data_IF_378446407933
#
_entry.id   IF_378446407933
#
_cell.length_a   1.000
_cell.length_b   1.000
_cell.length_c   1.000
_cell.angle_alpha   90.00
_cell.angle_beta   90.00
_cell.angle_gamma   90.00
#
_symmetry.space_group_name_H-M   'P 1'
#
loop_
_entity.id
_entity.type
_entity.pdbx_description
1 polymer ?
#
# COMPACT_ATOMS: atom_id res chain seq x y z
N UNK A 1 -66.58 -9.60 54.72
CA UNK A 1 -66.76 -9.93 53.27
C UNK A 1 -66.83 -8.32 52.68
N UNK A 2 -66.29 -7.98 52.04
CA UNK A 2 -65.89 -6.79 50.60
C UNK A 2 -65.11 -7.11 49.65
N UNK A 3 -65.01 -6.51 48.72
CA UNK A 3 -64.59 -7.31 46.90
C UNK A 3 -63.46 -6.22 46.51
N UNK A 4 -62.54 -6.36 45.75
CA UNK A 4 -61.14 -5.91 45.35
C UNK A 4 -60.56 -4.75 44.87
N UNK A 5 -59.37 -4.10 44.96
CA UNK A 5 -59.25 -3.19 43.78
C UNK A 5 -58.72 -3.49 42.75
N UNK A 6 -58.95 -3.04 41.43
CA UNK A 6 -57.98 -2.97 40.59
C UNK A 6 -56.74 -3.17 40.38
N UNK A 7 -56.14 -4.13 39.82
CA UNK A 7 -54.94 -4.02 39.05
C UNK A 7 -54.75 -3.16 38.33
N UNK A 8 -54.17 -2.19 38.00
CA UNK A 8 -53.68 -1.04 37.17
C UNK A 8 -52.71 -1.47 36.56
N UNK A 9 -53.01 -1.92 35.29
CA UNK A 9 -51.98 -2.21 34.44
C UNK A 9 -50.70 -1.51 33.41
N UNK A 10 -49.61 -0.92 34.81
CA UNK A 10 -49.18 -0.65 33.71
C UNK A 10 -47.90 -1.13 32.86
N UNK A 11 -48.28 -0.68 31.51
CA UNK A 11 -47.11 -1.11 30.18
C UNK A 11 -46.28 -0.13 30.23
N UNK A 12 -45.12 -0.50 30.91
CA UNK A 12 -43.74 0.42 30.50
C UNK A 12 -43.37 0.00 29.32
N UNK A 13 -43.27 0.83 28.57
CA UNK A 13 -42.72 0.75 27.15
C UNK A 13 -41.51 0.70 27.37
N UNK A 14 -40.77 -0.21 27.45
CA UNK A 14 -39.22 0.37 27.27
C UNK A 14 -38.91 0.41 25.78
N UNK A 15 -39.41 1.61 25.40
CA UNK A 15 -37.91 1.96 23.68
C UNK A 15 -36.61 1.95 24.20
N UNK A 16 -36.47 0.06 23.64
CA UNK A 16 -34.90 -0.01 22.82
C UNK A 16 -34.39 0.62 21.89
N UNK A 17 -33.80 1.95 22.61
CA UNK A 17 -32.84 2.55 21.57
C UNK A 17 -32.11 1.15 21.30
N UNK A 18 -31.82 1.21 19.91
CA UNK A 18 -31.37 0.39 19.19
C UNK A 18 -30.12 0.86 18.64
N UNK A 19 -28.82 1.75 19.19
CA UNK A 19 -27.37 2.24 18.52
C UNK A 19 -27.36 1.37 17.56
N UNK A 20 -28.00 1.26 16.24
CA UNK A 20 -27.40 1.17 15.02
C UNK A 20 -25.82 2.18 15.29
N UNK A 21 -25.36 0.79 15.65
CA UNK A 21 -23.53 1.00 15.42
C UNK A 21 -23.15 0.71 14.29
N UNK A 22 -23.64 1.74 13.20
CA UNK A 22 -22.99 1.61 11.48
C UNK A 22 -21.78 1.37 11.98
N UNK A 23 -21.51 0.07 11.34
CA UNK A 23 -19.83 -0.26 11.51
C UNK A 23 -19.16 0.34 10.52
N UNK A 24 -18.77 1.50 10.65
CA UNK A 24 -18.14 2.07 10.03
C UNK A 24 -16.94 1.39 9.44
N UNK A 25 -17.16 0.84 8.06
CA UNK A 25 -16.36 0.05 7.31
C UNK A 25 -15.67 1.23 6.50
N UNK A 26 -14.93 1.34 7.37
CA UNK A 26 -13.42 2.88 6.92
C UNK A 26 -13.80 2.35 5.58
N UNK A 27 -13.90 3.27 4.67
CA UNK A 27 -14.33 3.88 3.61
C UNK A 27 -12.51 4.33 3.34
N UNK A 28 -11.85 3.36 3.18
CA UNK A 28 -10.25 3.64 2.50
C UNK A 28 -10.22 5.09 1.55
N UNK A 29 -9.76 5.80 2.23
CA UNK A 29 -9.34 7.03 0.97
C UNK A 29 -8.53 6.79 -0.03
N UNK A 30 -8.44 6.89 -1.48
CA UNK A 30 -7.75 6.79 -2.48
C UNK A 30 -7.06 8.75 -2.39
N UNK A 31 -5.60 8.53 -2.31
CA UNK A 31 -5.20 9.55 -1.90
C UNK A 31 -4.46 9.75 -3.53
N UNK A 32 -3.95 11.17 -4.12
CA UNK A 32 -2.94 11.43 -4.97
C UNK A 32 -1.31 11.01 -4.42
N UNK A 33 -0.64 11.33 -5.58
CA UNK A 33 0.78 11.27 -5.00
C UNK A 33 1.00 12.14 -3.87
N UNK A 34 2.17 11.58 -3.19
CA UNK A 34 2.90 12.64 -1.72
C UNK A 34 4.06 12.68 -1.63
N UNK A 35 4.35 14.47 -1.64
CA UNK A 35 5.63 14.54 -1.78
C UNK A 35 5.79 15.61 -0.40
N UNK A 36 6.50 14.82 0.57
CA UNK A 36 6.22 15.16 2.09
C UNK A 36 7.95 15.36 2.28
N UNK A 37 8.26 16.46 2.64
CA UNK A 37 9.31 17.20 2.79
C UNK A 37 9.71 17.83 4.31
N UNK A 38 11.43 18.09 4.34
CA UNK A 38 11.37 18.95 5.97
C UNK A 38 10.81 19.11 7.06
N UNK A 39 9.66 18.84 7.05
CA UNK A 39 9.02 18.60 8.56
C UNK A 39 8.25 17.48 8.93
N UNK A 40 8.28 16.83 9.55
CA UNK A 40 7.47 15.37 10.10
C UNK A 40 5.86 15.49 10.37
N UNK A 41 5.72 16.86 10.67
CA UNK A 41 4.19 17.10 10.79
C UNK A 41 3.45 16.61 9.55
N UNK A 42 4.15 17.32 8.19
CA UNK A 42 3.74 16.98 6.78
C UNK A 42 3.03 15.77 7.05
N UNK A 43 3.62 14.36 7.50
CA UNK A 43 3.15 13.00 7.72
C UNK A 43 1.74 12.80 7.72
N UNK A 44 0.73 13.78 8.49
CA UNK A 44 -0.61 13.74 8.84
C UNK A 44 -1.12 13.83 7.40
N UNK A 45 -0.87 13.92 6.54
CA UNK A 45 -1.19 13.90 4.93
C UNK A 45 -1.69 12.56 4.48
N UNK A 46 -1.58 11.53 5.49
CA UNK A 46 -1.36 10.19 4.97
C UNK A 46 -2.75 9.43 6.15
N UNK A 47 -2.98 10.34 6.78
CA UNK A 47 -3.90 9.51 8.13
C UNK A 47 -5.09 8.86 7.09
N UNK A 48 -5.93 9.09 6.38
CA UNK A 48 -6.78 8.58 5.26
C UNK A 48 -6.54 7.42 4.45
N UNK A 49 -5.41 8.32 4.12
CA UNK A 49 -4.57 7.33 2.91
C UNK A 49 -4.62 5.29 3.07
N UNK A 50 -5.81 5.04 2.39
CA UNK A 50 -5.86 3.79 1.78
C UNK A 50 -5.04 2.99 1.10
N UNK A 51 -5.05 3.78 0.09
CA UNK A 51 -4.59 3.21 -1.40
C UNK A 51 -4.01 5.27 -1.75
N UNK A 52 -2.32 5.14 -2.20
CA UNK A 52 -1.93 5.99 -2.63
C UNK A 52 -1.86 6.14 -4.20
N UNK A 53 -3.02 6.52 -4.83
CA UNK A 53 -2.68 6.37 -6.63
C UNK A 53 -1.69 7.76 -7.24
N UNK A 54 -0.06 7.21 -7.09
CA UNK A 54 0.79 7.70 -7.36
C UNK A 54 1.98 7.25 -6.75
N UNK A 55 2.90 7.93 -6.38
CA UNK A 55 4.09 7.67 -5.55
C UNK A 55 3.90 8.26 -3.99
N UNK A 56 4.70 7.95 -3.18
CA UNK A 56 4.83 8.36 -1.78
C UNK A 56 6.64 8.53 -1.79
N UNK A 57 7.03 9.94 -1.86
CA UNK A 57 7.97 10.67 -1.31
C UNK A 57 8.38 11.27 -0.04
N UNK A 58 8.82 10.63 0.78
CA UNK A 58 9.13 11.32 2.32
C UNK A 58 10.76 11.43 2.40
N UNK A 59 11.33 13.10 2.22
CA UNK A 59 12.59 13.73 1.88
C UNK A 59 12.77 15.01 2.82
N UNK A 60 14.13 14.39 2.57
CA UNK A 60 15.27 16.00 3.49
C UNK A 60 14.31 17.02 4.86
N UNK A 61 14.44 15.79 5.48
CA UNK A 61 13.94 15.95 7.02
C UNK A 61 15.55 15.78 7.64
N UNK A 62 16.13 17.07 7.53
CA UNK A 62 16.91 17.34 8.23
C UNK A 62 17.29 17.79 9.82
N UNK A 63 16.17 18.27 10.38
CA UNK A 63 16.17 18.58 11.77
C UNK A 63 15.31 17.70 13.16
N UNK A 64 14.81 16.66 12.41
CA UNK A 64 13.84 15.37 12.93
C UNK A 64 14.58 15.08 13.63
N UNK A 65 14.35 14.22 14.53
CA UNK A 65 14.79 13.43 15.63
C UNK A 65 14.22 11.86 16.27
N UNK A 66 14.72 10.97 16.52
CA UNK A 66 13.87 9.59 16.67
C UNK A 66 12.48 9.81 17.63
N UNK A 67 12.58 10.92 18.70
CA UNK A 67 11.21 11.29 19.52
C UNK A 67 10.18 11.71 18.62
N UNK A 68 10.74 12.36 17.50
CA UNK A 68 9.45 12.75 16.24
C UNK A 68 8.74 11.78 15.57
N UNK A 69 8.77 10.55 15.85
CA UNK A 69 8.57 9.58 14.56
C UNK A 69 7.75 9.01 15.71
N UNK A 70 8.30 8.93 16.61
CA UNK A 70 7.62 8.16 17.80
C UNK A 70 5.90 7.85 18.68
N UNK A 71 5.56 7.18 18.20
CA UNK A 71 3.99 6.91 17.92
C UNK A 71 3.05 7.58 16.85
N UNK A 72 4.05 7.89 15.69
CA UNK A 72 3.42 8.01 14.23
C UNK A 72 3.22 6.71 13.91
N UNK A 73 1.95 6.38 13.29
CA UNK A 73 1.53 5.79 12.70
C UNK A 73 0.55 5.94 11.50
N UNK A 74 0.55 5.01 10.11
CA UNK A 74 -0.58 5.31 9.36
C UNK A 74 -1.19 3.66 8.87
N UNK A 75 -1.60 3.15 9.74
CA UNK A 75 -2.37 1.75 9.83
C UNK A 75 -2.78 1.49 8.62
N UNK A 76 -3.98 2.75 8.07
CA UNK A 76 -4.56 2.56 6.98
C UNK A 76 -3.68 2.33 5.47
N UNK A 77 -3.01 2.93 5.68
CA UNK A 77 -2.11 2.51 4.08
C UNK A 77 -1.76 1.67 3.92
N UNK A 78 -2.32 0.70 2.83
CA UNK A 78 -1.83 -0.93 2.63
C UNK A 78 -1.91 -1.01 1.16
N UNK A 79 -1.48 0.08 0.12
CA UNK A 79 -1.23 0.04 -1.25
C UNK A 79 -0.39 1.29 -1.60
N UNK A 80 0.77 1.54 -2.42
CA UNK A 80 1.34 2.32 -3.37
C UNK A 80 1.29 2.32 -4.69
N UNK A 81 0.88 2.77 -5.80
CA UNK A 81 0.55 2.35 -6.94
C UNK A 81 1.72 2.75 -8.08
N UNK A 82 2.54 3.63 -7.57
CA UNK A 82 3.51 4.13 -8.42
C UNK A 82 5.08 3.18 -7.46
N UNK A 83 5.25 4.31 -7.36
CA UNK A 83 7.06 3.70 -5.81
C UNK A 83 7.33 4.47 -4.59
N UNK A 84 7.85 4.04 -3.66
CA UNK A 84 8.43 4.73 -2.45
C UNK A 84 9.24 5.00 -2.55
N UNK A 85 9.55 6.45 -1.52
CA UNK A 85 11.23 6.91 -2.09
C UNK A 85 11.36 7.64 -0.98
N UNK A 86 12.28 7.12 0.21
CA UNK A 86 12.95 7.65 1.50
C UNK A 86 14.20 7.93 0.87
N UNK A 87 14.76 9.20 1.43
CA UNK A 87 15.91 10.13 1.34
C UNK A 87 15.97 11.39 2.44
N UNK A 88 17.18 10.85 3.12
CA UNK A 88 18.09 11.82 4.02
C UNK A 88 16.82 12.20 4.90
N UNK A 89 16.47 11.22 5.77
CA UNK A 89 14.87 11.47 6.90
C UNK A 89 15.86 11.12 7.95
N UNK A 90 16.26 12.19 8.63
CA UNK A 90 16.67 11.93 10.15
C UNK A 90 15.77 11.62 10.97
N UNK A 91 16.76 10.64 12.03
CA UNK A 91 15.49 10.37 13.06
C UNK A 91 14.84 9.30 12.94
N UNK A 92 14.57 8.84 11.81
CA UNK A 92 13.66 7.64 11.64
C UNK A 92 14.81 6.23 11.67
N UNK A 93 14.13 5.47 12.79
CA UNK A 93 14.84 4.57 13.28
C UNK A 93 14.47 3.11 12.51
N UNK A 94 12.60 3.00 11.93
CA UNK A 94 12.23 1.98 11.52
C UNK A 94 11.13 2.22 11.08
N UNK A 95 10.22 1.78 9.94
CA UNK A 95 9.16 2.16 9.11
C UNK A 95 7.86 1.08 9.54
N UNK A 96 8.12 -0.03 10.71
CA UNK A 96 7.52 -0.73 11.10
C UNK A 96 5.89 -0.59 11.67
N UNK A 97 6.42 0.55 12.57
CA UNK A 97 5.30 1.29 13.06
C UNK A 97 4.64 2.60 12.01
N UNK A 98 4.96 2.74 11.30
CA UNK A 98 4.69 4.21 10.73
C UNK A 98 3.79 3.42 9.21
N UNK A 99 4.31 1.96 8.79
CA UNK A 99 3.55 1.71 7.49
C UNK A 99 3.11 -0.09 7.98
N UNK A 100 2.55 0.23 9.23
CA UNK A 100 2.56 -1.74 10.01
C UNK A 100 1.70 -1.95 8.76
N UNK A 101 0.72 -2.06 7.58
CA UNK A 101 0.18 -3.00 6.81
C UNK A 101 -0.11 -2.55 5.39
N UNK A 102 1.16 -1.60 5.03
CA UNK A 102 1.75 -1.44 3.89
C UNK A 102 2.11 -2.87 3.12
N UNK A 103 1.35 -3.28 1.95
CA UNK A 103 0.97 -4.63 1.57
C UNK A 103 1.29 -4.78 0.11
N UNK A 104 1.25 -3.63 -0.74
CA UNK A 104 1.63 -4.00 -2.30
C UNK A 104 2.28 -2.37 -2.71
N UNK A 105 3.52 -2.50 -3.18
CA UNK A 105 4.06 -1.63 -3.95
C UNK A 105 3.25 -1.88 -5.84
N UNK A 106 2.84 -1.38 -6.22
CA UNK A 106 2.39 -1.67 -7.91
C UNK A 106 3.86 -1.49 -9.06
N UNK A 107 4.01 -0.42 -8.64
CA UNK A 107 5.33 0.08 -9.80
C UNK A 107 4.87 0.20 -11.13
N UNK A 108 3.67 0.99 -11.57
CA UNK A 108 3.11 1.52 -11.96
C UNK A 108 3.99 2.44 -12.99
N UNK A 109 4.29 3.17 -12.54
CA UNK A 109 6.09 3.77 -12.48
C UNK A 109 6.38 3.95 -11.70
N UNK A 110 7.96 4.20 -12.12
CA UNK A 110 8.95 3.78 -11.40
C UNK A 110 10.02 4.89 -11.10
N UNK A 111 10.57 5.19 -9.68
CA UNK A 111 12.01 5.85 -9.75
C UNK A 111 13.07 5.16 -10.80
N UNK A 112 13.55 5.86 -11.93
CA UNK A 112 14.23 5.28 -12.67
C UNK A 112 13.75 3.88 -12.63
N UNK A 113 14.08 2.69 -12.57
CA UNK A 113 14.08 1.27 -12.49
C UNK A 113 13.61 0.51 -11.22
N UNK A 114 13.43 1.40 -10.23
CA UNK A 114 12.78 1.01 -8.83
C UNK A 114 11.46 1.33 -8.52
N UNK A 115 11.00 0.42 -7.49
CA UNK A 115 9.83 0.54 -6.80
C UNK A 115 9.58 1.21 -5.11
N UNK A 116 10.96 0.43 -4.58
CA UNK A 116 11.65 1.17 -3.52
C UNK A 116 12.88 1.57 -3.11
N UNK A 117 13.19 2.51 -3.09
CA UNK A 117 14.27 3.19 -2.81
C UNK A 117 14.29 4.17 -1.32
N UNK A 118 15.40 3.32 -0.72
CA UNK A 118 16.11 3.84 0.70
C UNK A 118 17.21 4.31 0.59
N UNK A 119 17.39 5.61 0.41
CA UNK A 119 18.75 6.14 0.32
C UNK A 119 19.27 7.26 1.22
N UNK A 120 20.36 7.37 1.79
CA UNK A 120 20.99 7.93 3.16
C UNK A 120 20.32 8.13 3.79
N UNK A 121 19.77 7.05 4.29
CA UNK A 121 18.65 7.27 5.60
C UNK A 121 19.68 6.72 7.00
N UNK A 122 20.23 7.76 7.29
CA UNK A 122 21.30 7.65 8.29
C UNK A 122 20.73 6.89 9.17
N UNK A 123 20.04 7.28 9.69
CA UNK A 123 19.64 6.50 11.46
C UNK A 123 18.82 5.07 11.55
N UNK A 124 18.26 4.78 10.15
CA UNK A 124 17.49 3.58 9.80
C UNK A 124 17.99 2.23 10.08
N UNK A 125 17.89 1.37 11.22
CA UNK A 125 18.21 0.18 11.96
C UNK A 125 17.34 -0.79 11.27
N UNK A 126 16.33 -1.21 10.69
CA UNK A 126 15.99 -1.89 10.16
C UNK A 126 14.49 -1.39 9.32
N UNK A 127 14.47 -1.95 7.85
CA UNK A 127 13.07 -1.46 6.97
C UNK A 127 11.95 -1.46 7.81
N UNK A 128 11.62 -2.36 8.50
CA UNK A 128 10.12 -2.82 9.22
C UNK A 128 9.36 -3.12 8.50
N UNK A 129 8.95 -3.23 7.24
CA UNK A 129 7.83 -3.16 5.76
C UNK A 129 7.56 -4.47 6.24
N UNK A 130 6.80 -5.15 7.38
CA UNK A 130 6.35 -6.77 7.77
C UNK A 130 5.15 -7.11 7.28
N UNK A 131 4.53 -6.16 6.80
CA UNK A 131 3.63 -6.53 5.75
C UNK A 131 3.21 -6.44 4.20
N UNK A 132 4.61 -6.24 3.84
CA UNK A 132 4.82 -6.15 2.32
C UNK A 132 5.03 -7.33 2.13
N UNK A 133 3.91 -7.60 0.78
CA UNK A 133 3.94 -8.84 0.36
C UNK A 133 4.57 -8.82 -1.15
N UNK A 134 4.03 -8.19 -1.89
CA UNK A 134 4.66 -7.53 -3.46
C UNK A 134 4.87 -6.42 -3.55
N UNK A 135 6.21 -6.44 -4.15
CA UNK A 135 6.31 -5.39 -5.52
C UNK A 135 5.74 -6.16 -7.33
N UNK A 136 5.17 -5.58 -7.67
CA UNK A 136 4.33 -5.96 -8.61
C UNK A 136 5.70 -5.47 -10.20
N UNK A 137 6.22 -4.40 -9.95
CA UNK A 137 7.02 -4.05 -11.29
C UNK A 137 8.17 -3.15 -10.61
N UNK A 138 9.21 -3.31 -11.10
CA UNK A 138 10.51 -2.07 -10.74
C UNK A 138 11.55 -3.29 -9.96
N UNK A 139 12.74 -2.65 -9.44
CA UNK A 139 13.26 -3.13 -8.50
C UNK A 139 13.65 -2.62 -6.71
N UNK A 140 14.45 -2.62 -5.85
CA UNK A 140 14.25 -2.33 -4.71
C UNK A 140 15.73 -1.85 -4.72
N UNK A 141 16.02 -0.85 -4.14
CA UNK A 141 17.53 0.34 -3.98
C UNK A 141 17.56 0.46 -2.73
N UNK A 142 18.37 -0.29 -1.78
CA UNK A 142 18.51 -0.08 -0.59
C UNK A 142 20.19 0.54 -0.78
N UNK A 143 20.30 1.52 -0.75
CA UNK A 143 21.94 2.53 -0.28
C UNK A 143 22.10 3.53 0.77
N UNK A 144 23.54 3.61 0.61
CA UNK A 144 24.37 4.13 1.67
C UNK A 144 23.48 4.44 3.04
N UNK A 145 23.25 3.16 3.75
CA UNK A 145 22.15 3.61 4.87
C UNK A 145 23.47 2.60 6.00
N UNK A 146 24.21 3.66 6.62
CA UNK A 146 25.33 2.82 7.51
C UNK A 146 25.08 2.50 8.92
N UNK A 147 24.00 2.64 9.49
CA UNK A 147 23.05 1.72 10.63
C UNK A 147 22.03 0.95 10.29
N UNK A 148 21.79 0.45 8.75
CA UNK A 148 20.96 0.00 8.55
C UNK A 148 21.37 -2.14 8.43
N UNK A 149 20.49 -3.05 8.95
CA UNK A 149 20.59 -4.22 9.32
C UNK A 149 19.40 -4.77 9.00
N UNK A 150 19.06 -6.25 9.17
CA UNK A 150 17.84 -7.22 9.19
C UNK A 150 17.91 -7.41 6.96
N UNK A 151 18.78 -7.27 6.59
CA UNK A 151 19.20 -6.86 4.98
C UNK A 151 18.93 -8.52 4.49
N UNK A 152 20.12 -9.30 5.55
CA UNK A 152 20.34 -10.89 5.01
C UNK A 152 19.30 -11.67 5.64
N UNK A 153 18.32 -11.38 6.56
CA UNK A 153 17.18 -12.17 6.99
C UNK A 153 15.86 -11.66 6.11
N UNK A 154 16.05 -11.13 4.68
CA UNK A 154 14.96 -10.83 3.97
C UNK A 154 15.08 -11.91 3.02
N UNK A 155 14.29 -12.66 2.65
CA UNK A 155 13.94 -13.06 0.80
C UNK A 155 13.08 -12.47 -0.02
N UNK A 156 13.80 -11.61 -0.66
CA UNK A 156 13.32 -10.25 -2.04
C UNK A 156 12.80 -11.40 -2.82
N UNK A 157 13.30 -13.17 -2.86
CA UNK A 157 12.28 -13.26 -4.21
C UNK A 157 10.82 -13.65 -3.94
N UNK A 158 10.60 -13.78 -2.73
CA UNK A 158 8.99 -13.55 -1.87
C UNK A 158 7.91 -12.52 -2.26
N UNK A 159 8.96 -11.69 -2.74
CA UNK A 159 8.15 -9.81 -2.44
C UNK A 159 7.66 -9.67 -4.50
N UNK A 160 9.52 -9.88 -4.30
CA UNK A 160 9.53 -10.11 -5.84
C UNK A 160 9.65 -11.34 -7.08
N UNK A 161 9.19 -11.03 -8.17
CA UNK A 161 9.39 -11.98 -9.06
C UNK A 161 10.39 -12.35 -9.93
N UNK A 162 11.18 -11.11 -9.91
CA UNK A 162 12.51 -10.53 -10.27
C UNK A 162 13.46 -10.16 -9.02
N UNK A 163 14.67 -10.62 -8.99
CA UNK A 163 15.66 -9.95 -7.98
C UNK A 163 17.04 -9.58 -8.45
N UNK A 164 17.54 -10.16 -10.03
CA UNK A 164 18.43 -9.30 -10.31
C UNK A 164 18.87 -7.94 -10.47
N UNK A 165 18.00 -7.58 -10.42
CA UNK A 165 18.22 -5.38 -10.97
C UNK A 165 18.11 -5.05 -9.06
N UNK A 166 17.95 -5.76 -8.03
CA UNK A 166 18.29 -5.20 -6.91
C UNK A 166 19.26 -4.61 -6.61
N UNK A 167 19.48 -3.50 -5.78
CA UNK A 167 20.78 -2.59 -5.73
C UNK A 167 21.13 -2.45 -3.85
N UNK A 168 21.80 -3.22 -3.82
CA UNK A 168 21.82 -3.29 -2.01
C UNK A 168 23.37 -2.71 -1.50
N UNK A 169 23.63 -1.53 -1.57
CA UNK A 169 25.30 -1.06 -1.55
C UNK A 169 25.28 0.07 -0.26
N UNK A 170 26.86 -0.53 -0.20
CA UNK A 170 27.02 0.75 1.15
C UNK A 170 26.41 1.14 2.46
N UNK A 171 25.49 -0.19 2.56
CA UNK A 171 24.94 -0.11 3.68
C UNK A 171 25.82 -0.85 5.06
N UNK A 172 25.24 -0.99 6.07
CA UNK A 172 25.69 -1.39 7.65
C UNK A 172 26.54 -3.18 7.34
N UNK A 173 27.77 -3.58 7.70
CA UNK A 173 28.31 -4.71 7.25
C UNK A 173 27.37 -5.81 7.72
N UNK A 174 26.80 -6.61 6.97
CA UNK A 174 26.19 -7.98 7.98
C UNK A 174 26.68 -8.86 9.13
N UNK A 175 27.99 -8.61 8.84
CA UNK A 175 28.71 -9.53 10.03
C UNK A 175 28.69 -8.55 11.30
N UNK A 176 28.06 -7.05 11.09
CA UNK A 176 28.59 -6.69 12.43
C UNK A 176 27.22 -6.40 13.30
N UNK A 177 26.25 -6.87 12.10
CA UNK A 177 24.49 -6.98 12.29
C UNK A 177 24.12 -8.01 13.47
N UNK A 178 23.87 -7.67 14.59
CA UNK A 178 22.99 -8.92 15.81
C UNK A 178 21.88 -9.30 15.80
N UNK A 179 21.65 -9.72 13.88
CA UNK A 179 20.24 -9.86 13.39
C UNK A 179 19.86 -10.82 13.95
N UNK A 180 18.63 -11.27 15.11
CA UNK A 180 17.66 -11.83 15.95
C UNK A 180 16.35 -11.93 15.84
N UNK A 181 16.12 -13.07 14.91
CA UNK A 181 14.69 -12.99 14.37
C UNK A 181 13.47 -13.39 15.83
N UNK A 182 12.56 -13.48 15.63
CA UNK A 182 11.42 -13.54 16.71
C UNK A 182 11.34 -14.90 17.36
N UNK A 183 11.65 -15.23 18.24
CA UNK A 183 11.85 -17.01 19.24
C UNK A 183 13.12 -17.28 19.32
N UNK A 184 14.27 -16.67 18.74
CA UNK A 184 15.83 -17.39 18.93
C UNK A 184 16.03 -17.22 19.71
N UNK A 185 15.93 -15.90 20.61
CA UNK A 185 16.94 -15.86 22.35
C UNK A 185 16.43 -16.90 23.16
N UNK A 186 14.98 -17.46 22.49
CA UNK A 186 14.21 -18.82 23.47
C UNK A 186 14.90 -19.95 23.07
N UNK A 187 15.55 -20.39 22.16
CA UNK A 187 16.24 -21.66 21.62
C UNK A 187 15.46 -22.16 20.28
N UNK A 188 14.53 -20.70 20.03
CA UNK A 188 13.87 -21.75 18.36
C UNK A 188 13.40 -20.92 18.21
N UNK A 189 13.67 -20.37 16.96
CA UNK A 189 12.71 -19.14 16.06
C UNK A 189 11.29 -20.12 15.81
N UNK A 190 10.53 -18.84 16.09
CA UNK A 190 9.14 -18.41 15.14
C UNK A 190 8.90 -19.00 13.67
N UNK A 191 9.88 -18.22 13.39
CA UNK A 191 9.81 -17.84 11.63
C UNK A 191 9.57 -18.85 10.63
N UNK A 192 9.91 -18.61 9.29
CA UNK A 192 9.50 -19.86 8.93
C UNK A 192 11.58 -19.50 7.67
N UNK A 193 12.03 -20.53 7.60
CA UNK A 193 13.12 -20.78 7.01
C UNK A 193 13.05 -20.79 5.61
N UNK A 194 14.14 -20.55 4.46
CA UNK A 194 14.13 -20.96 2.94
C UNK A 194 15.66 -20.63 3.14
N UNK A 195 15.60 -20.98 1.86
CA UNK A 195 17.13 -21.62 1.11
C UNK A 195 17.65 -20.27 0.49
N UNK A 196 18.40 -19.50 0.38
CA UNK A 196 18.87 -18.61 -0.21
C UNK A 196 20.69 -19.03 -0.69
N UNK A 197 21.12 -19.13 -1.49
CA UNK A 197 22.98 -20.07 -2.01
C UNK A 197 23.05 -21.10 -1.55
N UNK A 198 21.67 -22.06 -0.93
CA UNK A 198 22.32 -23.05 -0.09
C UNK A 198 22.07 -22.68 1.20
N UNK A 199 21.99 -21.88 1.80
CA UNK A 199 21.95 -21.60 3.05
C UNK A 199 20.61 -21.25 3.67
N UNK A 200 20.37 -22.12 5.01
CA UNK A 200 19.18 -22.15 5.50
C UNK A 200 19.26 -21.12 6.40
N UNK A 201 18.54 -20.00 6.14
CA UNK A 201 18.19 -19.24 7.39
C UNK A 201 16.61 -18.62 7.20
N UNK A 202 16.61 -18.58 8.92
CA UNK A 202 14.99 -17.51 9.34
C UNK A 202 14.91 -16.25 8.93
N UNK A 203 14.17 -16.52 8.64
CA UNK A 203 13.31 -15.34 7.63
C UNK A 203 12.25 -13.89 8.46
N UNK A 204 13.05 -13.31 8.44
CA UNK A 204 12.20 -11.37 9.70
C UNK A 204 12.25 -10.23 9.24
N UNK A 205 11.79 -9.36 9.29
CA UNK A 205 11.94 -8.02 8.86
C UNK A 205 12.39 -7.35 9.57
N UNK A 206 12.37 -7.65 11.14
CA UNK A 206 13.15 -7.18 12.25
C UNK A 206 12.92 -7.95 13.58
N UNK A 207 13.50 -8.02 15.11
CA UNK A 207 13.54 -9.09 15.89
C UNK A 207 11.91 -9.24 16.55
N UNK A 208 10.58 -8.30 16.19
CA UNK A 208 9.42 -8.75 16.78
C UNK A 208 8.76 -9.09 15.72
N UNK A 209 8.98 -9.22 14.51
CA UNK A 209 8.10 -9.37 12.97
C UNK A 209 8.95 -10.33 11.95
N UNK A 210 8.55 -12.23 12.19
CA UNK A 210 8.65 -12.91 11.05
C UNK A 210 8.84 -11.87 9.47
N UNK A 211 9.08 -12.87 8.32
CA UNK A 211 8.74 -12.46 6.87
C UNK A 211 7.62 -13.57 6.78
N UNK A 212 6.44 -13.01 6.21
CA UNK A 212 5.39 -13.52 6.30
C UNK A 212 5.45 -14.51 4.92
N UNK A 213 5.20 -15.74 4.52
CA UNK A 213 4.82 -16.23 3.46
C UNK A 213 3.64 -17.56 3.49
N UNK A 214 2.86 -17.07 2.45
CA UNK A 214 1.70 -17.83 2.26
C UNK A 214 1.81 -19.55 1.84
N UNK A 215 1.15 -20.43 2.00
CA UNK A 215 1.28 -21.47 1.91
C UNK A 215 1.56 -21.78 -0.06
N UNK A 216 2.22 -22.68 -0.01
CA UNK A 216 2.69 -22.84 -1.76
C UNK A 216 1.61 -23.89 -2.70
N UNK A 217 0.77 -23.84 -1.90
CA UNK A 217 -0.57 -24.16 -2.95
C UNK A 217 -1.45 -22.75 -3.19
N UNK A 218 -1.05 -21.53 -2.28
CA UNK A 218 -2.06 -20.11 -2.26
C UNK A 218 -1.50 -19.97 -3.88
N UNK A 219 -2.23 -19.25 -4.49
CA UNK A 219 -2.22 -18.22 -6.01
C UNK A 219 -1.63 -17.12 -5.46
N UNK A 220 -0.47 -16.86 -6.49
CA UNK A 220 0.54 -15.64 -6.71
C UNK A 220 0.60 -15.22 -5.37
N UNK A 221 1.05 -16.30 -4.36
CA UNK A 221 0.97 -16.11 -2.90
C UNK A 221 0.48 -15.06 -2.31
N UNK A 222 -1.13 -15.40 -2.50
CA UNK A 222 -2.02 -14.14 -1.81
C UNK A 222 -2.93 -14.67 -0.38
N UNK A 223 -2.37 -14.59 0.91
CA UNK A 223 -3.62 -15.77 1.90
C UNK A 223 -4.06 -14.24 2.68
N UNK A 224 -4.42 -15.30 3.68
CA UNK A 224 -5.09 -14.59 5.04
C UNK A 224 -4.33 -14.57 5.99
N UNK A 225 -4.01 -13.48 7.28
CA UNK A 225 -3.27 -13.77 8.47
C UNK A 225 -2.93 -15.78 8.80
N UNK A 226 -4.54 -15.87 8.67
CA UNK A 226 -4.44 -17.55 9.13
C UNK A 226 -4.54 -18.63 8.26
N UNK A 227 -3.67 -18.15 7.18
CA UNK A 227 -2.97 -18.71 6.03
C UNK A 227 -3.98 -19.64 5.05
N UNK A 228 -5.02 -19.28 5.07
CA UNK A 228 -5.76 -19.90 3.81
C UNK A 228 -5.86 -18.84 2.80
N UNK A 229 -6.12 -19.42 1.64
CA UNK A 229 -6.10 -18.55 0.23
C UNK A 229 -6.77 -17.60 0.04
N UNK A 230 -6.48 -16.89 -0.83
CA UNK A 230 -7.41 -15.92 -1.06
C UNK A 230 -8.32 -16.28 -2.51
N UNK A 231 -8.45 -15.70 -2.77
CA UNK A 231 -9.09 -15.28 -4.70
C UNK A 231 -8.04 -15.18 -5.42
N UNK A 232 -8.03 -15.87 -6.40
CA UNK A 232 -6.72 -15.77 -7.20
C UNK A 232 -7.06 -13.86 -8.44
N UNK A 233 -7.88 -13.53 -7.74
CA UNK A 233 -7.36 -11.43 -8.42
C UNK A 233 -7.36 -11.11 -7.63
N UNK A 234 -7.18 -11.81 -6.10
CA UNK A 234 -6.07 -10.89 -4.81
C UNK A 234 -4.68 -10.73 -4.94
N UNK A 235 -4.20 -9.65 -4.58
CA UNK A 235 -2.50 -9.58 -4.62
C UNK A 235 -2.52 -9.23 -2.95
N UNK A 236 -1.44 -9.99 -2.22
CA UNK A 236 -0.41 -9.68 -1.48
C UNK A 236 -1.06 -10.06 0.15
N UNK A 237 -2.59 -9.99 -0.16
CA UNK A 237 -3.62 -10.29 0.68
C UNK A 237 -4.84 -10.56 0.64
N UNK A 238 -6.38 -11.19 1.60
CA UNK A 238 -7.41 -10.43 2.16
C UNK A 238 -7.79 -10.83 3.38
N UNK A 239 -8.90 -10.00 3.47
CA UNK A 239 -9.27 -10.13 5.03
C UNK A 239 -10.75 -11.57 5.01
N UNK A 240 -11.02 -12.31 3.82
CA UNK A 240 -11.53 -13.31 4.00
C UNK A 240 -11.29 -14.04 2.82
N UNK A 241 -11.14 -15.98 3.24
CA UNK A 241 -10.68 -16.48 2.07
C UNK A 241 -11.48 -16.93 0.86
N UNK A 242 -10.82 -16.91 -0.20
CA UNK A 242 -11.64 -17.06 -1.51
C UNK A 242 -12.34 -16.15 -2.17
N UNK A 243 -12.51 -14.97 -1.41
CA UNK A 243 -13.63 -13.91 -1.63
C UNK A 243 -12.76 -12.48 -2.46
N UNK A 244 -13.23 -12.36 -4.03
CA UNK A 244 -12.85 -11.06 -4.92
C UNK A 244 -13.27 -9.96 -3.99
N UNK A 245 -14.28 -9.58 -3.59
CA UNK A 245 -14.65 -8.52 -2.60
C UNK A 245 -13.83 -7.82 -1.54
N UNK A 246 -12.79 -9.22 -0.80
CA UNK A 246 -12.32 -8.65 0.20
C UNK A 246 -10.70 -8.72 0.07
N UNK A 247 -10.14 -8.57 -0.84
CA UNK A 247 -8.89 -8.32 -1.38
C UNK A 247 -8.10 -7.20 -0.72
N UNK A 248 -6.76 -7.44 0.04
CA UNK A 248 -6.41 -6.08 0.52
C UNK A 248 -6.18 -5.10 -0.83
N UNK A 249 -5.51 -5.69 -2.24
CA UNK A 249 -5.07 -5.12 -3.38
C UNK A 249 -6.00 -6.24 -4.42
N UNK A 250 -6.26 -5.58 -5.68
CA UNK A 250 -6.64 -6.27 -7.01
C UNK A 250 -5.43 -6.48 -7.74
N UNK A 251 -5.26 -8.17 -8.30
CA UNK A 251 -3.94 -8.67 -9.32
C UNK A 251 -3.76 -7.82 -10.16
N UNK A 252 -5.12 -7.53 -10.86
CA UNK A 252 -5.47 -6.64 -12.22
C UNK A 252 -6.15 -5.30 -11.59
N UNK A 253 -7.67 -5.62 -12.74
CA UNK A 253 -8.35 -4.25 -12.03
C UNK A 253 -9.44 -4.84 -11.01
N UNK A 254 -9.90 -3.20 -10.10
CA UNK A 254 -10.64 -3.13 -9.13
C UNK A 254 -11.88 -2.31 -9.64
N UNK A 255 -13.14 -2.88 -9.14
CA UNK A 255 -14.16 -2.60 -10.17
C UNK A 255 -15.36 -2.83 -9.06
N UNK A 256 -15.63 -1.91 -8.56
CA UNK A 256 -16.65 -1.19 -7.53
C UNK A 256 -15.40 -2.05 -5.79
N UNK A 257 -16.57 -2.81 -4.85
CA UNK A 257 -15.44 -3.16 -4.06
C UNK A 257 -14.58 -4.55 -4.24
N UNK A 258 -15.05 -5.13 -5.90
CA UNK A 258 -14.86 -6.28 -6.37
C UNK A 258 -13.02 -6.55 -7.13
N UNK A 259 -12.61 -7.17 -7.22
CA UNK A 259 -11.16 -7.49 -7.89
C UNK A 259 -11.63 -8.24 -8.78
N UNK A 260 -11.61 -7.77 -10.76
CA UNK A 260 -12.16 -8.46 -11.70
C UNK A 260 -10.98 -8.88 -12.63
N UNK A 261 -10.62 -9.71 -13.28
CA UNK A 261 -9.61 -9.74 -14.22
C UNK A 261 -9.47 -8.67 -15.65
N UNK A 262 -10.70 -8.00 -15.84
CA UNK A 262 -10.86 -6.99 -16.68
C UNK A 262 -11.90 -6.25 -16.50
N UNK A 263 -12.21 -4.86 -16.78
CA UNK A 263 -13.05 -3.98 -16.79
C UNK A 263 -13.97 -4.93 -17.51
N UNK A 264 -15.48 -4.69 -16.85
CA UNK A 264 -16.55 -5.12 -17.47
C UNK A 264 -17.40 -3.98 -18.80
N UNK A 265 -18.16 -4.79 -19.38
CA UNK A 265 -18.49 -3.69 -20.84
C UNK A 265 -18.62 -1.88 -20.26
N UNK A 266 -18.73 -1.29 -20.79
CA UNK A 266 -18.47 0.39 -20.86
C UNK A 266 -17.92 0.70 -19.61
N UNK A 267 -16.90 -0.03 -19.24
CA UNK A 267 -16.05 0.85 -18.22
C UNK A 267 -14.33 0.29 -18.61
N UNK A 268 -13.72 1.17 -18.27
CA UNK A 268 -12.74 1.45 -18.78
C UNK A 268 -11.24 1.35 -17.84
N UNK A 269 -9.84 0.79 -17.76
CA UNK A 269 -9.03 0.46 -17.11
C UNK A 269 -8.52 2.25 -16.75
N UNK A 270 -7.80 2.35 -15.42
CA UNK A 270 -7.68 3.85 -15.49
C UNK A 270 -6.42 3.65 -14.35
N UNK A 271 -5.49 4.46 -14.54
CA UNK A 271 -4.15 4.56 -13.70
C UNK A 271 -3.82 2.80 -13.53
N UNK A 272 -3.84 1.95 -14.38
CA UNK A 272 -3.27 0.17 -14.06
C UNK A 272 -3.99 -0.65 -13.33
N UNK A 273 -4.89 0.05 -12.30
CA UNK A 273 -5.53 -0.73 -11.29
C UNK A 273 -6.67 -1.02 -11.07
N UNK A 274 -7.94 0.09 -11.47
CA UNK A 274 -9.38 0.28 -11.44
C UNK A 274 -9.63 0.58 -12.44
N UNK A 275 -11.40 0.35 -12.78
CA UNK A 275 -11.86 0.37 -13.95
C UNK A 275 -12.88 1.80 -13.46
N UNK A 276 -12.97 2.27 -14.20
CA UNK A 276 -13.68 3.63 -14.19
C UNK A 276 -14.62 3.46 -15.72
N UNK A 277 -16.12 4.31 -15.50
CA UNK A 277 -16.76 4.60 -16.37
C UNK A 277 -16.35 5.82 -17.48
N UNK A 278 -17.02 5.92 -18.95
CA UNK A 278 -16.64 6.77 -19.64
C UNK A 278 -17.17 8.17 -19.29
N UNK A 279 -18.12 8.53 -18.20
CA UNK A 279 -18.51 9.63 -18.13
C UNK A 279 -17.00 10.08 -17.32
N UNK A 280 -17.00 9.33 -16.17
CA UNK A 280 -15.25 10.03 -15.15
C UNK A 280 -14.24 10.09 -16.32
N UNK A 281 -14.00 9.23 -17.11
CA UNK A 281 -12.79 9.75 -18.17
C UNK A 281 -13.13 11.19 -19.32
N UNK A 282 -14.01 11.32 -19.66
CA UNK A 282 -14.59 12.70 -19.50
C UNK A 282 -14.72 13.77 -19.41
N UNK A 283 -14.76 13.66 -17.69
CA UNK A 283 -15.28 14.47 -16.72
C UNK A 283 -13.43 15.42 -16.61
N UNK A 284 -12.75 14.09 -16.23
CA UNK A 284 -11.32 14.47 -16.49
C UNK A 284 -10.60 15.25 -17.54
N UNK A 285 -10.96 14.83 -18.67
CA UNK A 285 -10.99 15.87 -19.91
C UNK A 285 -10.87 17.15 -19.62
N UNK A 286 -12.39 17.64 -19.32
CA UNK A 286 -12.60 18.54 -19.12
C UNK A 286 -13.04 19.81 -18.21
N UNK A 287 -12.52 18.58 -17.18
CA UNK A 287 -12.06 19.67 -16.19
C UNK A 287 -10.55 20.28 -16.88
N UNK A 288 -9.38 19.37 -17.11
CA UNK A 288 -8.38 19.76 -17.23
C UNK A 288 -8.39 21.09 -18.42
N UNK A 289 -9.23 21.21 -19.35
CA UNK A 289 -8.93 21.83 -20.15
C UNK A 289 -9.61 23.16 -19.88
N UNK A 290 -11.12 23.14 -19.03
CA UNK A 290 -11.18 24.21 -18.51
C UNK A 290 -10.06 24.90 -17.83
N UNK A 291 -9.36 24.30 -17.23
CA UNK A 291 -8.73 24.82 -16.14
C UNK A 291 -7.37 25.45 -16.74
N UNK A 292 -6.74 24.87 -18.43
CA UNK A 292 -5.91 25.52 -19.40
C UNK A 292 -6.57 26.74 -19.96
N UNK A 293 -8.19 26.80 -20.45
CA UNK A 293 -8.63 27.68 -20.59
C UNK A 293 -8.53 29.23 -19.52
N UNK A 294 -8.90 28.46 -18.40
CA UNK A 294 -8.80 29.46 -17.30
C UNK A 294 -7.64 30.45 -17.07
N UNK A 295 -6.72 29.72 -16.98
CA UNK A 295 -5.11 29.64 -15.71
C UNK A 295 -4.38 30.30 -17.32
N UNK A 296 -4.35 30.36 -18.30
CA UNK A 296 -3.69 30.77 -19.56
C UNK A 296 -2.47 29.76 -19.63
N UNK A 297 -2.68 28.70 -19.38
CA UNK A 297 -1.79 27.76 -19.46
C UNK A 297 -0.47 28.45 -18.07
N UNK A 298 -0.87 28.65 -17.45
CA UNK A 298 -0.03 29.14 -15.74
C UNK A 298 -0.64 28.07 -14.64
N UNK A 299 -1.26 26.74 -14.96
CA UNK A 299 -1.75 26.18 -13.83
C UNK A 299 -0.84 25.21 -13.42
N UNK A 300 -1.34 24.02 -13.02
CA UNK A 300 -0.35 23.05 -12.65
C UNK A 300 -0.52 22.00 -13.89
N UNK A 301 0.53 20.90 -13.73
CA UNK A 301 -0.11 20.25 -15.36
C UNK A 301 -1.07 19.04 -15.03
N UNK A 302 -2.20 19.51 -16.13
CA UNK A 302 -3.19 18.28 -15.91
C UNK A 302 -3.10 17.91 -17.21
N UNK A 303 -3.58 16.87 -17.48
CA UNK A 303 -3.72 15.95 -19.03
C UNK A 303 -5.09 15.85 -19.35
N UNK A 304 -5.28 16.31 -20.40
CA UNK A 304 -6.63 15.97 -21.41
C UNK A 304 -7.06 14.43 -21.32
N UNK A 305 -7.11 13.51 -20.34
CA UNK A 305 -7.48 12.27 -20.70
C UNK A 305 -8.36 11.79 -21.84
N UNK A 306 -7.83 10.76 -22.70
CA UNK A 306 -9.10 10.15 -23.58
C UNK A 306 -9.14 8.48 -23.46
N UNK A 307 -9.91 7.88 -24.28
CA UNK A 307 -10.18 6.92 -23.90
C UNK A 307 -9.27 6.24 -25.40
N UNK A 308 -8.89 5.38 -25.32
CA UNK A 308 -8.16 4.07 -26.10
C UNK A 308 -7.93 2.82 -25.58
N UNK A 309 -8.22 2.20 -26.61
CA UNK A 309 -7.95 0.63 -26.21
C UNK A 309 -7.87 -0.38 -24.80
N UNK A 310 -9.80 0.41 -24.46
CA UNK A 310 -10.09 -0.05 -23.27
C UNK A 310 -9.63 0.96 -21.99
N UNK A 311 -8.95 1.43 -22.33
CA UNK A 311 -7.71 2.43 -20.96
C UNK A 311 -8.45 3.83 -21.15
N UNK A 312 -8.81 4.26 -19.98
CA UNK A 312 -8.73 6.01 -20.03
C UNK A 312 -7.02 6.09 -19.39
N UNK A 313 -6.72 6.89 -20.52
CA UNK A 313 -5.05 7.39 -20.52
C UNK A 313 -4.61 9.24 -20.92
N UNK A 314 -3.77 9.28 -20.32
CA UNK A 314 -3.40 10.62 -20.22
C UNK A 314 -3.32 11.38 -21.40
N UNK A 315 -3.32 10.54 -22.76
CA UNK A 315 -2.84 11.29 -23.95
C UNK A 315 -2.92 10.30 -24.97
N UNK A 316 -3.34 10.39 -25.94
CA UNK A 316 -3.18 9.81 -27.51
C UNK A 316 -1.82 9.47 -27.27
N UNK A 317 -1.40 7.93 -27.67
CA UNK A 317 -0.28 7.60 -27.88
C UNK A 317 0.29 7.95 -29.52
N UNK A 318 1.27 7.80 -29.85
CA UNK A 318 1.67 8.27 -31.40
C UNK A 318 1.12 7.50 -32.15
N UNK A 319 0.57 8.93 -33.35
CA UNK A 319 -0.02 8.28 -34.64
C UNK A 319 -1.48 8.06 -34.37
N UNK A 320 -2.41 8.49 -32.99
CA UNK A 320 -3.49 8.75 -33.37
C UNK A 320 -4.03 10.60 -32.44
N UNK A 321 -5.21 10.29 -32.65
CA UNK A 321 -5.56 12.32 -32.12
C UNK A 321 -6.85 11.90 -31.53
N UNK A 322 -7.14 13.36 -31.30
CA UNK A 322 -8.89 13.09 -30.47
C UNK A 322 -9.37 13.59 -31.39
N UNK A 323 -10.37 12.70 -31.66
CA UNK A 323 -11.93 13.04 -32.57
C UNK A 323 -12.45 14.33 -32.14
N UNK A 324 -12.25 15.82 -32.72
CA UNK A 324 -12.89 16.45 -32.05
C UNK A 324 -14.43 16.71 -32.36
N UNK A 325 -15.61 16.31 -31.42
CA UNK A 325 -17.10 15.69 -31.67
C UNK A 325 -17.18 17.39 -31.69
N UNK A 326 -16.91 18.01 -32.43
CA UNK A 326 -17.71 19.37 -33.17
C UNK A 326 -18.21 19.63 -34.39
N UNK A 327 -19.47 18.14 -34.51
CA UNK A 327 -20.67 18.62 -35.56
C UNK A 327 -21.88 18.95 -34.79
#
# INVERSE_FOLDING_TARGET
>A
MMPPPLRSCCLVLVASVCLLWTNHQATGEICPSKDIRNNVTNLHLLENCTIIEGHLKILLMFKTKPEDFRGLSFPKLHVVTEYLLLFRVYGMESLADLFPNLTVIRGNKLFFNYALVLFEMLQLREIGLHSLMNITRGAVRIEKNPDLCYLSTLDWSLVLDTVEDNYMEANKNDRECGDVCPGAAKGKTTCQTTTINGHFSERCWTQKHCQRMCPVHCKHRACTQGDQCCHEQCLGGCLRPDSASHCVACRHQQHGDSCVERCPTDHYTFEGWRCVSQAFCQELHSSCKRDKEQKKGKGPDCHEYVLHAGACILECPSGYTTVNSSS
#
